data_IF_447254857931
#
_entry.id   IF_447254857931
#
_cell.length_a   1.000
_cell.length_b   1.000
_cell.length_c   1.000
_cell.angle_alpha   90.00
_cell.angle_beta   90.00
_cell.angle_gamma   90.00
#
_symmetry.space_group_name_H-M   'P 1'
#
loop_
_entity.id
_entity.type
_entity.pdbx_description
1 polymer ?
#
# COMPACT_ATOMS: atom_id res chain seq x y z
N UNK A 1 -9.89 -14.07 -1.02
CA UNK A 1 -10.00 -13.70 0.04
C UNK A 1 -10.29 -11.92 0.91
N UNK A 2 -10.96 -11.86 1.93
CA UNK A 2 -10.83 -10.27 2.34
C UNK A 2 -10.15 -9.62 2.27
N UNK A 3 -10.45 -8.57 2.06
CA UNK A 3 -9.16 -7.44 2.15
C UNK A 3 -9.66 -6.30 3.57
N UNK A 4 -8.53 -6.29 4.14
CA UNK A 4 -8.81 -4.90 5.72
C UNK A 4 -8.01 -3.79 5.23
N UNK A 5 -8.26 -2.81 5.09
CA UNK A 5 -7.28 -1.41 4.51
C UNK A 5 -7.05 -0.47 5.69
N UNK A 6 -6.00 -0.59 6.20
CA UNK A 6 -5.82 -0.32 7.77
C UNK A 6 -5.89 0.94 7.61
N UNK A 7 -5.93 2.31 8.56
CA UNK A 7 -6.20 4.05 8.45
C UNK A 7 -4.92 4.56 7.78
N UNK A 8 -3.84 4.25 7.97
CA UNK A 8 -2.82 4.24 7.88
C UNK A 8 -2.78 4.78 6.18
N UNK A 9 -2.62 3.13 5.91
CA UNK A 9 -2.71 3.19 4.61
C UNK A 9 -4.04 3.97 3.57
N UNK A 10 -5.40 4.07 4.05
CA UNK A 10 -6.25 4.77 4.24
C UNK A 10 -6.38 6.33 3.50
N UNK A 11 -5.39 6.67 4.57
CA UNK A 11 -4.87 8.10 4.81
C UNK A 11 -4.23 8.41 3.74
N UNK A 12 -2.98 7.38 3.20
CA UNK A 12 -2.01 8.05 2.69
C UNK A 12 -2.20 8.33 1.25
N UNK A 13 -3.14 6.76 1.15
CA UNK A 13 -3.76 6.89 -0.45
C UNK A 13 -4.79 8.42 -0.19
N UNK A 14 -5.57 8.40 0.56
CA UNK A 14 -6.04 9.86 0.22
C UNK A 14 -5.45 11.18 -0.07
N UNK A 15 -4.20 11.37 0.92
CA UNK A 15 -3.22 12.15 0.46
C UNK A 15 -2.74 12.47 -0.78
N UNK A 16 -2.23 10.71 -1.72
CA UNK A 16 -2.02 10.94 -2.41
C UNK A 16 -2.84 11.51 -4.08
N UNK A 17 -4.02 11.28 -3.69
CA UNK A 17 -5.50 11.34 -4.80
C UNK A 17 -5.49 12.77 -4.46
N UNK A 18 -5.31 13.31 -3.46
CA UNK A 18 -5.35 14.85 -3.39
C UNK A 18 -4.12 16.06 -4.20
N UNK A 19 -3.23 15.03 -3.90
CA UNK A 19 -1.71 15.77 -4.20
C UNK A 19 -1.55 15.53 -6.32
N UNK A 20 -2.47 14.52 -6.60
CA UNK A 20 -2.67 14.26 -7.90
C UNK A 20 -3.70 14.95 -8.45
N UNK A 21 -4.62 14.89 -7.93
CA UNK A 21 -5.79 16.69 -7.90
C UNK A 21 -4.84 17.53 -8.29
N UNK A 22 -4.34 18.03 -7.18
CA UNK A 22 -4.09 19.19 -7.18
C UNK A 22 -2.97 19.62 -8.38
N UNK A 23 -2.04 18.90 -8.65
CA UNK A 23 -0.83 18.69 -9.44
C UNK A 23 -1.90 18.50 -11.20
N UNK A 24 -2.11 17.76 -11.30
CA UNK A 24 -2.83 16.81 -12.58
C UNK A 24 -3.89 16.87 -13.11
N UNK A 25 -4.99 17.62 -11.87
CA UNK A 25 -6.36 17.13 -12.25
C UNK A 25 -7.61 16.36 -11.71
N UNK A 26 -8.50 16.39 -11.99
CA UNK A 26 -9.41 15.15 -11.87
C UNK A 26 -9.41 14.21 -12.45
N UNK A 27 -8.98 13.77 -13.64
CA UNK A 27 -9.09 13.12 -14.40
C UNK A 27 -8.03 12.24 -14.04
N UNK A 28 -6.95 12.78 -13.88
CA UNK A 28 -5.53 11.56 -12.76
C UNK A 28 -5.83 11.45 -11.52
N UNK A 29 -6.49 11.87 -10.82
CA UNK A 29 -7.33 11.40 -9.62
C UNK A 29 -8.02 10.19 -9.87
N UNK A 30 -8.85 10.20 -10.66
CA UNK A 30 -9.79 9.31 -11.01
C UNK A 30 -8.78 7.86 -11.54
N UNK A 31 -8.00 8.41 -12.39
CA UNK A 31 -7.39 6.90 -13.10
C UNK A 31 -6.37 6.34 -11.56
N UNK A 32 -6.22 7.38 -11.10
CA UNK A 32 -5.13 6.83 -9.64
C UNK A 32 -6.21 6.01 -8.56
N UNK A 33 -7.33 6.10 -8.56
CA UNK A 33 -8.37 5.87 -8.04
C UNK A 33 -8.76 4.32 -8.51
N UNK A 34 -9.09 4.74 -9.54
CA UNK A 34 -9.09 2.69 -10.95
C UNK A 34 -7.68 2.11 -10.48
N UNK A 35 -7.03 2.58 -10.49
CA UNK A 35 -5.38 1.83 -10.69
C UNK A 35 -5.94 1.28 -8.94
N UNK A 36 -5.77 2.17 -8.26
CA UNK A 36 -5.49 1.47 -6.67
C UNK A 36 -6.76 0.05 -6.67
N UNK A 37 -7.88 0.67 -7.11
CA UNK A 37 -8.87 -0.32 -6.84
C UNK A 37 -8.80 -1.62 -7.81
N UNK A 38 -8.14 -1.73 -9.09
CA UNK A 38 -7.44 -2.22 -9.82
C UNK A 38 -7.09 -3.56 -8.76
N UNK A 39 -5.33 -2.84 -8.34
CA UNK A 39 -4.78 -3.35 -7.72
C UNK A 39 -5.41 -4.57 -6.68
N UNK A 40 -6.42 -4.00 -5.47
CA UNK A 40 -6.62 -4.80 -4.61
C UNK A 40 -7.61 -5.58 -5.22
N UNK A 41 -8.37 -5.37 -5.83
CA UNK A 41 -9.43 -6.64 -6.54
C UNK A 41 -8.28 -7.52 -6.87
N UNK A 42 -7.48 -7.47 -7.71
CA UNK A 42 -6.44 -8.66 -7.95
C UNK A 42 -5.84 -9.24 -6.66
N UNK A 43 -5.43 -8.68 -5.78
CA UNK A 43 -4.79 -9.28 -4.57
C UNK A 43 -6.26 -9.69 -3.83
N UNK A 44 -7.29 -9.55 -4.10
CA UNK A 44 -8.61 -10.38 -3.14
C UNK A 44 -8.18 -12.07 -3.74
N UNK A 45 -8.31 -12.41 -5.13
CA UNK A 45 -7.72 -13.55 -5.78
C UNK A 45 -6.62 -14.21 -5.73
N UNK A 46 -5.36 -13.30 -5.86
CA UNK A 46 -3.97 -13.71 -5.64
C UNK A 46 -3.05 -13.16 -4.61
N UNK A 47 -3.10 -13.44 -3.43
CA UNK A 47 -3.04 -13.32 -2.30
C UNK A 47 -1.02 -12.73 -2.27
N UNK A 48 -0.79 -13.95 -3.63
CA UNK A 48 0.85 -13.73 -3.64
C UNK A 48 1.38 -13.18 -4.65
N UNK A 49 0.40 -12.40 -5.30
CA UNK A 49 0.95 -11.41 -6.37
C UNK A 49 1.66 -10.61 -6.06
N UNK A 50 2.32 -9.79 -4.91
CA UNK A 50 2.83 -9.13 -4.40
C UNK A 50 3.81 -10.20 -3.67
N UNK A 51 5.44 -9.53 -4.29
CA UNK A 51 6.68 -10.04 -3.24
C UNK A 51 6.89 -9.60 -2.09
N UNK A 52 7.96 -10.44 -1.21
CA UNK A 52 8.24 -10.14 0.00
C UNK A 52 9.21 -8.87 -0.12
N UNK A 53 8.31 -7.81 0.55
CA UNK A 53 9.64 -6.41 0.75
C UNK A 53 10.67 -6.47 1.42
N UNK A 54 11.78 -6.30 0.71
CA UNK A 54 13.26 -6.56 1.46
C UNK A 54 13.52 -5.28 2.26
N UNK A 55 12.69 -3.91 2.14
CA UNK A 55 13.28 -3.43 3.53
C UNK A 55 12.41 -3.84 4.47
N UNK A 56 11.57 -4.67 4.63
CA UNK A 56 10.72 -4.99 5.48
C UNK A 56 11.07 -6.63 6.13
N UNK A 57 12.34 -7.07 6.11
CA UNK A 57 12.96 -7.83 5.59
C UNK A 57 12.89 -8.52 7.25
N UNK A 58 13.08 -7.75 8.15
CA UNK A 58 13.51 -8.21 9.68
C UNK A 58 12.02 -7.37 10.26
N UNK A 59 11.16 -7.28 9.63
CA UNK A 59 9.89 -6.62 10.34
C UNK A 59 9.46 -8.43 10.77
N UNK A 60 8.03 -8.06 11.99
CA UNK A 60 8.00 -9.76 13.06
C UNK A 60 7.09 -10.02 11.61
N UNK A 61 6.48 -9.61 11.29
CA UNK A 61 5.09 -10.31 10.05
C UNK A 61 6.16 -10.46 8.31
N UNK A 62 5.86 -11.41 7.51
CA UNK A 62 6.10 -11.41 6.20
C UNK A 62 5.46 -10.21 5.38
N UNK A 63 5.52 -9.38 5.36
CA UNK A 63 4.70 -8.24 4.84
C UNK A 63 5.90 -8.62 3.02
N UNK A 64 4.52 -7.97 2.11
CA UNK A 64 4.36 -7.99 0.47
C UNK A 64 3.94 -6.61 0.66
N UNK A 65 4.60 -6.41 -0.84
CA UNK A 65 4.32 -5.04 -1.81
C UNK A 65 4.07 -5.35 -3.13
N UNK A 66 3.15 -4.62 -3.71
CA UNK A 66 3.15 -4.57 -4.82
C UNK A 66 3.12 -3.09 -5.31
N UNK A 67 3.53 -2.87 -6.36
CA UNK A 67 3.43 -1.38 -7.48
C UNK A 67 2.18 -1.12 -7.62
N UNK A 68 1.49 0.12 -7.47
CA UNK A 68 0.61 0.91 -8.00
C UNK A 68 0.93 2.02 -8.83
N UNK A 69 1.23 1.61 -10.12
CA UNK A 69 1.80 2.61 -11.20
C UNK A 69 3.01 2.60 -10.63
N UNK A 70 3.64 3.67 -11.35
CA UNK A 70 5.49 3.57 -11.08
C UNK A 70 5.71 4.45 -10.42
N UNK A 71 5.43 5.44 -9.23
CA UNK A 71 5.50 5.73 -8.14
C UNK A 71 5.17 5.37 -6.45
N UNK A 72 4.24 4.26 -6.75
CA UNK A 72 3.67 3.80 -5.41
C UNK A 72 3.31 2.51 -4.95
N UNK A 73 3.81 2.09 -3.92
CA UNK A 73 3.64 1.00 -3.37
C UNK A 73 2.48 0.46 -2.49
N UNK A 74 2.02 -0.57 -2.66
CA UNK A 74 0.46 -1.02 -1.79
C UNK A 74 1.48 -2.07 -0.54
N UNK A 75 1.70 -1.93 0.63
CA UNK A 75 2.42 -2.72 1.35
C UNK A 75 1.34 -3.65 2.08
N UNK A 76 1.24 -4.60 2.14
CA UNK A 76 0.49 -5.65 2.44
C UNK A 76 0.83 -6.97 3.44
N UNK A 77 0.25 -7.69 4.43
CA UNK A 77 0.89 -9.06 4.74
C UNK A 77 -0.86 -10.19 4.49
N UNK A 78 -0.39 -11.51 4.64
CA UNK A 78 -1.78 -11.80 4.61
C UNK A 78 -1.63 -12.81 6.17
N UNK A 79 -2.91 -12.08 7.52
CA UNK A 79 -3.38 -12.44 8.16
C UNK A 79 -4.30 -13.56 8.53
N UNK A 80 -3.93 -15.01 8.52
CA UNK A 80 -5.08 -16.23 8.03
C UNK A 80 -5.33 -15.93 6.90
N UNK A 81 -6.70 -15.36 6.62
CA UNK A 81 -8.13 -15.69 5.56
C UNK A 81 -8.01 -14.10 5.02
N UNK A 82 -7.40 -13.48 5.72
CA UNK A 82 -7.00 -11.60 5.74
C UNK A 82 -6.31 -11.42 4.84
N UNK A 83 -6.20 -10.49 4.25
CA UNK A 83 -5.45 -9.62 3.20
C UNK A 83 -5.18 -8.30 3.97
N UNK A 84 -4.20 -8.07 4.88
CA UNK A 84 -4.23 -6.58 5.58
C UNK A 84 -3.09 -5.75 4.73
N UNK A 85 -3.83 -4.73 4.31
CA UNK A 85 -3.19 -3.62 3.85
C UNK A 85 -2.61 -2.56 4.95
N UNK A 86 -1.58 -2.17 4.93
CA UNK A 86 -1.18 -1.59 6.41
C UNK A 86 -0.65 -0.14 5.45
N UNK A 87 0.00 0.14 4.60
CA UNK A 87 0.41 1.04 4.01
C UNK A 87 0.43 1.57 2.48
N UNK A 88 0.99 2.44 2.31
CA UNK A 88 1.05 2.87 1.08
C UNK A 88 2.17 4.04 1.05
N UNK A 89 3.11 3.25 0.34
CA UNK A 89 4.69 4.78 -0.34
C UNK A 89 4.73 4.91 -1.60
N UNK A 90 5.30 5.83 -1.28
CA UNK A 90 5.96 6.67 -1.87
C UNK A 90 7.36 6.26 -2.51
N UNK A 91 7.71 6.14 -3.86
CA UNK A 91 8.70 5.02 -4.11
C UNK A 91 10.19 6.75 -4.43
N UNK A 92 8.93 7.64 -4.50
CA UNK A 92 10.20 8.72 -4.09
C UNK A 92 10.75 9.44 -3.10
N UNK A 93 10.12 9.00 -1.97
CA UNK A 93 10.33 9.25 -0.47
C UNK A 93 11.40 8.26 0.04
N UNK A 94 12.50 8.27 0.65
CA UNK A 94 13.77 7.92 1.65
C UNK A 94 12.81 6.43 2.26
N UNK A 95 13.24 5.35 1.81
CA UNK A 95 12.58 4.56 1.59
C UNK A 95 12.77 3.41 3.02
N UNK A 96 13.69 3.67 3.95
CA UNK A 96 14.15 2.83 5.12
C UNK A 96 13.51 3.83 5.98
N UNK A 97 12.93 5.44 5.96
CA UNK A 97 12.12 5.90 6.92
C UNK A 97 10.63 5.66 7.08
N UNK A 98 10.60 4.88 5.39
CA UNK A 98 8.80 4.66 5.20
C UNK A 98 8.92 3.16 5.77
N UNK A 99 9.79 2.19 5.21
CA UNK A 99 9.98 1.21 6.40
C UNK A 99 9.49 1.39 7.82
N UNK A 100 10.33 1.78 8.26
CA UNK A 100 10.74 2.08 9.94
C UNK A 100 8.74 2.74 10.36
N UNK A 101 8.45 3.25 9.96
CA UNK A 101 7.77 3.86 10.25
C UNK A 101 5.96 2.84 10.00
N UNK A 102 6.48 2.43 8.96
CA UNK A 102 5.22 0.79 8.43
C UNK A 102 5.32 0.10 9.94
N UNK A 103 6.56 -0.60 10.38
CA UNK A 103 6.63 -1.26 11.73
C UNK A 103 5.82 -0.72 13.01
N UNK A 104 6.65 0.86 12.68
CA UNK A 104 5.75 1.65 14.24
C UNK A 104 4.44 1.40 14.21
N UNK A 105 3.85 1.56 13.24
CA UNK A 105 2.50 1.86 12.92
C UNK A 105 1.96 0.09 13.22
N UNK A 106 2.34 -0.93 12.49
CA UNK A 106 1.65 -1.74 12.94
C UNK A 106 2.11 -2.97 14.60
N UNK A 107 2.97 -2.40 14.97
CA UNK A 107 3.35 -2.91 16.45
C UNK A 107 2.29 -1.54 17.30
N UNK A 108 1.99 -0.34 17.14
CA UNK A 108 0.98 0.11 17.82
C UNK A 108 -0.47 -0.36 17.63
N UNK A 109 -0.85 -1.69 16.92
CA UNK A 109 -1.78 -1.74 16.61
C UNK A 109 -1.89 -3.32 17.44
#
# INVERSE_FOLDING_TARGET
MRIKVENEAKKKILQTARYIQNQFGGESRVEFRNEVHRVVKLLSTNPLLGTLEPLLAHAPVPYRSIVVKHLNKVIYWINNDVIEIVDFWDCRREPKKQAEQTIAHNNNT
#
